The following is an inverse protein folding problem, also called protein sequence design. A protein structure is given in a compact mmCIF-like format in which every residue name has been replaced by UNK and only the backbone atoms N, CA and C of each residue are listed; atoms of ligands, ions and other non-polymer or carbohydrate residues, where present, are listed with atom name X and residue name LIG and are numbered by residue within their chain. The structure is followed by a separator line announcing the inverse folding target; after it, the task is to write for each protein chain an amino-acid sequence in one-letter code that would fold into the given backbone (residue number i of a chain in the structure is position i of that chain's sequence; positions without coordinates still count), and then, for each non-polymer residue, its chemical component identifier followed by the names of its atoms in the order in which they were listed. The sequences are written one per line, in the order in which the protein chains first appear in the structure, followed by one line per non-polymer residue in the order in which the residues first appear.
data_IF_490430950088
#
_entry.id   IF_490430950088
#
_cell.length_a   1.000
_cell.length_b   1.000
_cell.length_c   1.000
_cell.angle_alpha   90.00
_cell.angle_beta   90.00
_cell.angle_gamma   90.00
#
_symmetry.space_group_name_H-M   'P 1'
#
loop_
_entity.id
_entity.type
_entity.pdbx_description
1 polymer ?
#
# COMPACT_ATOMS: atom_id res chain seq x y z
N UNK A 1 -28.75 -3.67 21.06
CA UNK A 1 -28.49 -4.55 20.68
C UNK A 1 -27.62 -4.96 19.64
N UNK A 2 -25.95 -5.34 20.56
CA UNK A 2 -24.83 -5.95 20.20
C UNK A 2 -24.77 -6.49 19.37
N UNK A 3 -24.88 -6.71 17.90
CA UNK A 3 -24.34 -8.02 17.27
C UNK A 3 -22.99 -7.85 16.55
N UNK A 4 -22.19 -7.06 16.89
CA UNK A 4 -20.73 -6.77 16.34
C UNK A 4 -19.34 -6.77 16.90
N UNK A 5 -19.72 -7.03 18.25
CA UNK A 5 -18.66 -7.59 19.08
C UNK A 5 -18.26 -9.30 19.49
N UNK A 6 -18.23 -10.07 18.79
CA UNK A 6 -17.41 -11.20 18.89
C UNK A 6 -16.56 -11.68 17.24
N UNK A 7 -16.40 -10.59 16.44
CA UNK A 7 -15.26 -11.20 15.70
C UNK A 7 -13.89 -11.89 16.59
N UNK A 8 -13.63 -13.05 16.66
CA UNK A 8 -12.32 -13.90 17.20
C UNK A 8 -11.36 -13.62 16.15
N UNK A 9 -10.44 -12.33 16.22
CA UNK A 9 -9.74 -12.33 14.85
C UNK A 9 -8.47 -13.75 14.98
N UNK A 10 -8.36 -14.44 16.21
CA UNK A 10 -7.38 -15.31 16.01
C UNK A 10 -8.19 -16.86 14.80
N UNK A 11 -9.09 -16.58 14.54
CA UNK A 11 -10.00 -17.52 13.36
C UNK A 11 -10.08 -17.48 12.26
N UNK A 12 -9.32 -15.99 12.18
CA UNK A 12 -9.65 -15.30 10.80
C UNK A 12 -8.13 -15.69 10.28
N UNK A 13 -7.36 -15.47 10.79
CA UNK A 13 -5.67 -15.67 10.66
C UNK A 13 -5.51 -17.05 9.59
N UNK A 14 -6.23 -17.92 10.22
CA UNK A 14 -5.54 -19.83 9.20
C UNK A 14 -6.42 -19.73 7.99
N UNK A 15 -7.25 -19.25 7.74
CA UNK A 15 -8.05 -19.79 6.75
C UNK A 15 -7.90 -18.43 5.25
N UNK A 16 -7.24 -17.95 5.21
CA UNK A 16 -7.23 -16.97 3.94
C UNK A 16 -5.75 -17.43 2.71
N UNK A 17 -6.01 -17.60 1.62
CA UNK A 17 -5.33 -17.72 0.54
C UNK A 17 -4.56 -17.28 0.17
N UNK A 18 -4.32 -16.18 0.70
CA UNK A 18 -3.54 -14.96 0.84
C UNK A 18 -2.01 -14.98 1.84
N UNK A 19 -2.03 -16.02 2.96
CA UNK A 19 -1.23 -15.55 4.08
C UNK A 19 -0.01 -15.83 4.21
N UNK A 20 0.34 -16.45 2.98
CA UNK A 20 1.56 -17.27 2.26
C UNK A 20 2.59 -15.54 1.76
N UNK A 21 1.66 -15.11 0.65
CA UNK A 21 1.69 -14.04 -0.30
C UNK A 21 2.25 -12.76 0.78
N UNK A 22 1.15 -12.68 1.77
CA UNK A 22 1.46 -11.86 2.98
C UNK A 22 2.76 -11.87 3.98
N UNK A 23 2.64 -13.21 4.20
CA UNK A 23 4.25 -13.39 5.07
C UNK A 23 5.36 -13.03 3.93
N UNK A 24 5.56 -13.37 2.98
CA UNK A 24 6.59 -13.48 2.03
C UNK A 24 6.99 -11.84 1.62
N UNK A 25 5.68 -10.60 1.68
CA UNK A 25 6.15 -9.62 2.37
C UNK A 25 6.53 -8.67 3.08
N UNK A 26 6.16 -9.16 3.96
CA UNK A 26 6.47 -8.26 5.34
C UNK A 26 7.62 -9.06 5.81
N UNK A 27 7.73 -10.12 5.69
CA UNK A 27 9.30 -10.20 5.82
C UNK A 27 10.39 -9.16 5.16
N UNK A 28 10.11 -9.01 4.00
CA UNK A 28 10.52 -8.20 3.08
C UNK A 28 11.10 -6.82 3.30
N UNK A 29 9.80 -6.70 4.15
CA UNK A 29 9.36 -5.22 4.55
C UNK A 29 10.25 -4.74 5.90
N UNK A 30 10.25 -5.83 6.52
CA UNK A 30 10.95 -5.75 8.20
C UNK A 30 12.59 -5.53 7.71
N UNK A 31 12.53 -6.44 6.55
CA UNK A 31 14.40 -6.53 6.21
C UNK A 31 15.06 -5.34 5.51
N UNK A 32 13.73 -4.30 4.48
CA UNK A 32 14.47 -3.30 4.04
C UNK A 32 14.37 -1.88 4.61
N UNK A 33 13.65 -2.02 5.50
CA UNK A 33 12.96 -0.56 6.18
C UNK A 33 13.40 -1.27 8.21
N UNK A 34 14.42 -1.06 8.53
CA UNK A 34 14.67 -1.00 9.82
C UNK A 34 13.95 -0.13 11.03
N UNK A 35 13.18 1.00 10.44
CA UNK A 35 12.34 1.77 10.76
C UNK A 35 11.01 0.86 11.42
N UNK A 36 10.49 0.14 10.76
CA UNK A 36 9.62 -0.78 10.61
C UNK A 36 9.84 -1.83 11.61
N UNK A 37 10.82 -2.19 11.66
CA UNK A 37 11.27 -3.35 12.28
C UNK A 37 11.04 -3.01 14.23
N UNK A 38 11.50 -2.27 14.45
CA UNK A 38 11.97 -1.46 15.67
C UNK A 38 10.38 -1.16 16.41
N UNK A 39 9.52 -0.58 15.15
CA UNK A 39 7.92 0.02 15.57
C UNK A 39 6.34 -0.84 15.54
N UNK A 40 6.83 -1.75 14.60
CA UNK A 40 5.44 -2.25 14.01
C UNK A 40 5.45 -4.02 13.92
N UNK A 41 4.77 -4.72 14.98
CA UNK A 41 4.84 -6.04 14.83
C UNK A 41 4.71 -6.67 13.61
N UNK A 42 5.51 -7.85 13.36
CA UNK A 42 4.89 -8.48 11.76
C UNK A 42 3.19 -8.93 12.16
N UNK A 43 3.14 -9.64 13.58
CA UNK A 43 1.87 -9.99 13.62
C UNK A 43 0.55 -9.16 13.56
N UNK A 44 0.56 -7.97 13.72
CA UNK A 44 -0.07 -7.04 13.78
C UNK A 44 -0.35 -6.76 12.07
N UNK A 45 0.38 -6.74 11.72
CA UNK A 45 0.50 -5.88 10.20
C UNK A 45 -0.05 -7.27 9.31
N UNK A 46 0.28 -8.88 9.80
CA UNK A 46 -0.41 -10.20 9.04
C UNK A 46 -1.58 -9.78 9.32
N UNK A 47 -2.29 -9.56 11.04
CA UNK A 47 -3.62 -9.43 11.21
C UNK A 47 -4.77 -8.25 10.34
N UNK A 48 -3.88 -7.05 10.76
CA UNK A 48 -4.49 -6.07 10.03
C UNK A 48 -4.44 -6.46 8.23
N UNK A 49 -3.79 -6.76 7.40
CA UNK A 49 -4.20 -6.89 5.85
C UNK A 49 -4.83 -8.68 5.86
N UNK A 50 -5.08 -9.56 6.48
CA UNK A 50 -5.75 -10.85 6.58
C UNK A 50 -7.40 -10.40 7.01
N UNK A 51 -7.19 -8.91 7.56
CA UNK A 51 -8.67 -8.69 8.16
C UNK A 51 -9.02 -8.19 6.56
N UNK A 52 -8.88 -6.94 6.42
CA UNK A 52 -8.62 -5.94 5.46
C UNK A 52 -9.28 -7.15 3.71
N UNK A 53 -8.37 -8.16 3.40
CA UNK A 53 -8.94 -9.76 2.69
C UNK A 53 -10.21 -10.06 2.63
N UNK A 54 -10.12 -10.54 4.25
CA UNK A 54 -11.38 -11.37 4.43
C UNK A 54 -12.72 -10.33 4.31
N UNK A 55 -12.61 -8.87 5.25
CA UNK A 55 -13.56 -7.84 5.09
C UNK A 55 -14.15 -7.13 3.16
N UNK A 56 -13.19 -6.99 3.00
CA UNK A 56 -13.25 -6.73 1.36
C UNK A 56 -13.92 -8.40 0.06
N UNK A 57 -13.21 -9.24 0.30
CA UNK A 57 -13.73 -10.22 -0.33
C UNK A 57 -12.60 -10.02 -1.47
N UNK A 58 -11.54 -9.20 -1.52
CA UNK A 58 -10.36 -9.08 -2.50
C UNK A 58 -8.98 -9.82 -2.12
N UNK A 59 -8.22 -10.20 -3.42
CA UNK A 59 -6.87 -10.64 -2.97
C UNK A 59 -5.93 -9.59 -2.87
N UNK A 60 -4.83 -10.58 -1.46
CA UNK A 60 -3.77 -9.68 -1.54
C UNK A 60 -3.33 -9.54 -2.89
N UNK A 61 -2.33 -8.04 -2.40
CA UNK A 61 -1.38 -7.23 -3.53
C UNK A 61 -0.40 -6.66 -3.34
N UNK A 62 0.87 -7.06 -3.81
CA UNK A 62 1.94 -6.44 -3.39
C UNK A 62 1.87 -4.78 -3.37
N UNK A 63 2.40 -4.60 -2.43
CA UNK A 63 2.47 -2.65 -2.09
C UNK A 63 1.51 -2.58 -0.44
N UNK A 64 0.25 -3.63 -0.49
CA UNK A 64 -0.19 -3.06 0.93
C UNK A 64 0.37 -3.43 1.70
N UNK A 65 1.30 -4.73 2.27
CA UNK A 65 2.11 -4.38 3.62
C UNK A 65 2.89 -3.03 3.49
N UNK A 66 3.37 -2.38 2.73
CA UNK A 66 4.25 -1.47 3.08
C UNK A 66 2.95 -0.63 3.60
N UNK A 67 1.58 -0.06 2.72
CA UNK A 67 0.61 0.65 3.22
C UNK A 67 0.48 0.81 4.73
N UNK A 68 -0.50 -0.34 4.96
CA UNK A 68 -0.57 -1.10 5.91
C UNK A 68 0.61 -0.94 7.31
N UNK A 69 1.90 -0.97 7.08
CA UNK A 69 3.10 -0.74 7.79
C UNK A 69 3.01 0.34 8.14
N UNK A 70 2.62 1.64 7.09
CA UNK A 70 2.81 2.89 7.80
C UNK A 70 1.58 3.58 8.12
N UNK A 71 0.47 3.26 8.13
CA UNK A 71 -0.91 3.20 8.95
C UNK A 71 -0.12 1.99 10.50
N UNK A 72 0.47 1.29 10.76
CA UNK A 72 0.72 1.00 12.01
C UNK A 72 1.67 1.58 12.95
N UNK A 73 2.56 2.38 12.07
CA UNK A 73 3.16 3.11 12.42
C UNK A 73 2.65 4.77 12.81
N UNK A 74 1.51 4.75 12.82
CA UNK A 74 0.70 5.71 13.42
C UNK A 74 -0.49 6.01 14.20
N UNK A 75 -0.70 4.70 13.88
CA UNK A 75 -2.41 4.84 15.20
C UNK A 75 -2.44 2.99 15.29
N UNK A 76 -3.60 2.67 16.19
CA UNK A 76 -3.66 1.34 16.34
C UNK A 76 -4.01 0.42 15.53
N UNK A 77 -3.71 -0.98 16.04
CA UNK A 77 -4.21 -2.07 14.94
C UNK A 77 -5.71 -1.73 14.60
N UNK A 78 -6.26 -1.84 15.13
CA UNK A 78 -7.64 -0.80 14.68
C UNK A 78 -8.53 -0.23 13.53
N UNK A 79 -7.27 1.03 14.34
CA UNK A 79 -7.31 1.89 13.47
C UNK A 79 -7.56 2.14 12.03
N UNK A 80 -5.94 1.38 12.13
CA UNK A 80 -5.16 0.80 10.86
C UNK A 80 -6.10 0.01 9.76
N UNK A 81 -6.91 -0.96 10.23
CA UNK A 81 -7.66 -2.01 9.75
C UNK A 81 -8.83 -0.34 9.01
N UNK A 82 -9.87 0.08 10.07
CA UNK A 82 -9.97 0.70 9.42
C UNK A 82 -10.13 1.49 8.34
N UNK A 83 -8.60 2.65 8.37
CA UNK A 83 -8.34 3.21 7.37
C UNK A 83 -7.69 2.76 6.33
N UNK A 84 -7.17 1.40 6.29
CA UNK A 84 -6.59 0.62 5.30
C UNK A 84 -7.95 0.05 4.58
N UNK A 85 -8.93 -0.25 4.92
CA UNK A 85 -10.30 -0.24 4.19
C UNK A 85 -10.83 1.10 3.44
N UNK A 86 -11.32 2.39 4.15
CA UNK A 86 -11.04 3.40 3.28
C UNK A 86 -10.19 3.91 2.47
N UNK A 87 -8.56 3.80 2.30
CA UNK A 87 -7.72 4.08 1.65
C UNK A 87 -7.40 3.23 0.17
N UNK A 88 -7.94 2.10 0.87
CA UNK A 88 -7.43 0.86 -0.19
C UNK A 88 -9.04 0.39 -0.90
N UNK A 89 -9.93 1.87 -1.03
CA UNK A 89 -11.75 1.27 -1.24
C UNK A 89 -11.37 0.08 -2.13
N UNK A 90 -12.70 -0.53 -1.87
CA UNK A 90 -12.34 -1.53 -3.24
C UNK A 90 -13.44 -1.36 -4.33
N UNK A 91 -12.19 -1.04 -5.54
CA UNK A 91 -12.53 -0.90 -7.02
C UNK A 91 -13.37 -2.10 -7.13
N UNK A 92 -14.44 -1.65 -7.80
CA UNK A 92 -15.16 -2.97 -8.51
C UNK A 92 -14.04 -3.66 -8.82
N UNK A 93 -14.80 -5.43 -8.53
CA UNK A 93 -13.73 -6.58 -8.45
C UNK A 93 -12.90 -6.57 -10.02
N UNK A 94 -13.55 -6.08 -11.29
CA UNK A 94 -12.77 -5.49 -12.21
C UNK A 94 -11.90 -5.02 -12.36
N UNK A 95 -11.88 -3.63 -11.77
CA UNK A 95 -10.46 -2.79 -11.62
C UNK A 95 -9.36 -2.96 -11.04
N UNK A 96 -9.20 -4.20 -10.70
CA UNK A 96 -7.59 -4.52 -9.91
C UNK A 96 -6.66 -3.10 -9.35
N UNK A 97 -5.75 -3.47 -10.17
CA UNK A 97 -4.84 -2.69 -10.31
C UNK A 97 -4.94 -0.90 -11.26
N UNK A 98 -6.19 -1.12 -11.97
CA UNK A 98 -6.22 -0.04 -12.69
C UNK A 98 -5.84 1.28 -12.08
N UNK A 99 -6.54 1.54 -11.35
CA UNK A 99 -6.07 2.38 -10.30
C UNK A 99 -4.25 2.85 -10.68
N UNK A 100 -3.30 2.13 -10.33
CA UNK A 100 -1.95 1.87 -9.93
C UNK A 100 -1.65 1.70 -11.04
N UNK A 101 -2.04 1.77 -12.32
CA UNK A 101 -1.93 1.68 -13.72
C UNK A 101 -1.99 3.37 -14.56
N UNK A 102 -3.26 3.54 -14.33
CA UNK A 102 -3.81 4.99 -14.44
C UNK A 102 -2.58 6.11 -14.09
N UNK A 103 -2.25 5.66 -12.43
CA UNK A 103 -1.54 6.58 -12.34
C UNK A 103 0.14 6.64 -12.46
N UNK A 104 0.76 5.31 -13.07
CA UNK A 104 1.99 5.43 -13.60
C UNK A 104 1.98 6.32 -14.85
N UNK A 105 0.92 5.64 -15.76
CA UNK A 105 0.51 6.67 -17.16
C UNK A 105 0.64 8.02 -16.84
N UNK A 106 0.05 8.85 -15.30
CA UNK A 106 0.31 10.02 -15.85
C UNK A 106 1.50 10.68 -15.05
N UNK A 107 2.10 9.75 -14.45
CA UNK A 107 3.30 10.40 -13.90
C UNK A 107 4.02 10.42 -15.52
N UNK A 108 4.42 9.87 -16.37
CA UNK A 108 4.31 9.69 -17.74
C UNK A 108 4.14 10.97 -18.43
N UNK A 109 2.99 11.55 -18.65
CA UNK A 109 2.59 12.11 -19.19
C UNK A 109 3.07 13.58 -18.81
N UNK A 110 3.35 13.46 -17.52
CA UNK A 110 3.49 14.86 -16.36
C UNK A 110 4.91 15.21 -16.52
N UNK A 111 5.62 13.92 -16.78
CA UNK A 111 7.35 14.10 -16.73
C UNK A 111 7.18 14.86 -18.35
N UNK A 112 6.71 14.61 -19.47
CA UNK A 112 7.01 14.51 -20.64
C UNK A 112 6.94 16.07 -21.11
N UNK A 113 5.83 16.69 -19.96
CA UNK A 113 5.34 17.95 -20.02
C UNK A 113 6.41 18.97 -19.24
N UNK A 114 7.28 18.49 -18.51
CA UNK A 114 7.71 19.37 -17.08
C UNK A 114 9.57 18.87 -17.23
N UNK A 115 9.43 17.64 -17.65
CA UNK A 115 11.50 17.32 -17.97
C UNK A 115 11.12 16.70 -19.01
N UNK A 116 11.09 16.80 -20.51
CA UNK A 116 11.73 16.53 -21.81
C UNK A 116 12.85 15.69 -21.54
N UNK A 117 13.88 16.63 -21.27
CA UNK A 117 15.23 15.60 -20.72
C UNK A 117 15.00 14.16 -20.13
N UNK A 118 14.95 14.39 -19.24
CA UNK A 118 14.75 13.36 -18.42
C UNK A 118 13.57 12.65 -18.90
N UNK A 119 12.28 12.37 -19.57
CA UNK A 119 11.40 11.80 -20.69
C UNK A 119 12.27 11.54 -21.71
N UNK A 120 12.79 12.26 -22.57
CA UNK A 120 13.63 11.54 -23.34
C UNK A 120 15.19 10.39 -23.15
N UNK A 121 15.60 10.70 -22.06
CA UNK A 121 16.41 9.76 -21.25
C UNK A 121 15.58 8.52 -20.78
N UNK A 122 14.41 8.42 -19.75
CA UNK A 122 13.78 7.10 -19.94
C UNK A 122 12.91 6.59 -20.99
N UNK A 123 12.89 7.41 -21.93
CA UNK A 123 12.39 6.61 -23.19
C UNK A 123 13.17 5.28 -23.63
N UNK A 124 14.48 5.27 -23.30
CA UNK A 124 15.65 3.86 -23.48
C UNK A 124 14.91 2.72 -23.35
N UNK A 125 14.70 2.02 -24.33
CA UNK A 125 14.14 0.22 -24.15
C UNK A 125 15.29 -0.35 -22.84
N UNK A 126 15.96 0.06 -22.72
CA UNK A 126 16.85 -0.72 -21.20
C UNK A 126 16.31 -0.19 -19.99
N UNK A 127 15.49 0.77 -19.93
CA UNK A 127 15.02 1.36 -18.84
C UNK A 127 13.71 1.32 -18.80
N UNK A 128 12.91 0.47 -18.20
CA UNK A 128 11.08 0.52 -18.78
C UNK A 128 10.99 1.06 -17.94
N UNK A 129 10.15 2.76 -17.74
CA UNK A 129 9.86 3.17 -16.98
C UNK A 129 8.48 3.04 -16.15
N UNK A 130 7.69 2.02 -16.76
CA UNK A 130 7.02 1.40 -15.45
C UNK A 130 7.38 0.34 -14.75
N UNK A 131 8.40 0.17 -14.52
CA UNK A 131 9.26 -1.02 -13.37
C UNK A 131 9.26 0.10 -12.43
N UNK A 132 9.83 1.21 -12.50
CA UNK A 132 9.85 2.24 -12.14
C UNK A 132 9.08 3.08 -10.81
N UNK A 133 8.19 3.08 -11.64
CA UNK A 133 7.03 3.98 -10.84
C UNK A 133 5.79 3.05 -10.58
N UNK A 134 5.78 2.08 -11.12
CA UNK A 134 4.36 0.96 -10.85
C UNK A 134 4.84 0.85 -9.26
N UNK A 135 5.85 0.19 -9.12
CA UNK A 135 5.61 -0.40 -7.39
C UNK A 135 5.54 1.40 -6.26
N UNK A 136 5.92 1.62 -7.24
CA UNK A 136 5.92 3.42 -6.23
C UNK A 136 4.46 3.98 -6.25
N UNK A 137 3.51 4.04 -7.62
CA UNK A 137 2.40 4.02 -7.49
C UNK A 137 1.86 3.28 -6.78
N UNK A 138 1.63 2.24 -6.76
CA UNK A 138 0.74 0.60 -6.59
C UNK A 138 0.98 0.81 -4.44
N UNK A 139 1.76 1.04 -3.98
CA UNK A 139 2.29 1.31 -2.85
C UNK A 139 1.85 2.53 -2.49
N UNK A 140 1.33 3.81 -2.77
CA UNK A 140 1.14 5.21 -2.49
C UNK A 140 2.42 5.81 -1.46
N UNK A 141 3.51 5.71 -2.44
CA UNK A 141 4.77 6.37 -2.58
C UNK A 141 5.40 5.32 -1.16
N UNK A 142 4.99 4.70 -0.03
CA UNK A 142 5.12 3.88 1.14
C UNK A 142 6.51 3.16 1.41
N UNK A 143 7.13 2.65 -0.35
CA UNK A 143 8.32 2.17 -0.41
C UNK A 143 9.18 3.10 -0.77
N UNK A 144 9.02 4.41 -0.95
CA UNK A 144 10.08 5.56 -1.02
C UNK A 144 10.67 6.19 0.39
N UNK A 145 11.85 6.39 0.28
CA UNK A 145 12.53 6.98 0.91
C UNK A 145 12.98 8.75 0.93
N UNK A 146 13.12 9.23 2.01
CA UNK A 146 13.19 8.87 3.51
C UNK A 146 11.49 8.49 3.92
N UNK A 147 11.07 8.18 5.25
CA UNK A 147 9.77 8.10 5.17
C UNK A 147 9.33 8.66 6.08
N UNK A 148 9.98 9.79 6.52
CA UNK A 148 9.69 10.83 7.32
C UNK A 148 8.63 12.04 6.28
N UNK A 149 9.68 11.92 4.81
CA UNK A 149 9.10 12.38 4.48
C UNK A 149 7.77 12.51 3.05
N UNK A 150 7.86 10.59 3.64
CA UNK A 150 6.37 9.93 2.93
C UNK A 150 4.93 10.06 3.84
N UNK A 151 5.76 10.03 5.25
CA UNK A 151 4.34 10.65 5.99
C UNK A 151 4.29 11.88 6.02
N UNK A 152 4.65 12.83 5.81
CA UNK A 152 4.35 14.28 5.26
C UNK A 152 3.25 14.73 4.16
N UNK A 153 3.32 13.69 2.63
CA UNK A 153 3.07 13.40 1.67
C UNK A 153 1.16 12.88 2.21
N UNK A 154 1.50 11.93 3.02
CA UNK A 154 0.58 10.85 3.21
C UNK A 154 -0.60 12.06 4.61
N UNK A 155 0.04 13.04 5.25
CA UNK A 155 -0.84 14.02 5.69
C UNK A 155 -1.64 15.08 4.68
N UNK A 156 -1.51 15.09 3.24
CA UNK A 156 -1.36 15.91 2.33
C UNK A 156 -2.51 15.06 1.57
N UNK A 157 -2.28 13.53 1.15
CA UNK A 157 -3.06 12.77 0.68
C UNK A 157 -4.85 12.54 1.41
N UNK A 158 -4.35 12.21 2.51
CA UNK A 158 -6.04 12.35 3.48
C UNK A 158 -6.44 13.56 4.11
N UNK A 159 -5.29 14.98 3.64
CA UNK A 159 -5.71 16.35 3.99
C UNK A 159 -7.02 16.68 2.52
N UNK A 160 -6.64 16.31 1.43
CA UNK A 160 -6.47 16.87 0.00
C UNK A 160 -6.95 15.78 -1.06
N UNK A 161 -6.31 14.74 -0.24
CA UNK A 161 -6.88 13.66 -1.81
C UNK A 161 -5.57 13.19 -2.76
N UNK A 162 -5.90 12.53 -3.26
CA UNK A 162 -4.79 11.60 -4.10
C UNK A 162 -4.08 12.26 -5.24
N UNK A 163 -4.73 13.33 -5.49
CA UNK A 163 -4.20 14.37 -6.92
C UNK A 163 -3.14 15.39 -5.95
N UNK A 164 -2.90 15.56 -4.97
CA UNK A 164 -1.71 16.26 -4.23
C UNK A 164 -0.78 15.78 -3.73
N UNK A 165 -0.78 13.57 -3.95
CA UNK A 165 0.95 13.06 -4.02
C UNK A 165 1.11 12.52 -5.06
#
# INVERSE_FOLDING_TARGET
MNKYINININKLIKRCTCYFDIRKDTMRTFKTNGFFKGRVSEKALIRVINSYCHKSQSNYVQGMDVIAAMLLLNMTELDAFATLTVVLVPSQPEQGLAGAFGSTMLVFKILQLVDKPLSDHLSDPSIHPFALFFPVMSSLLSITKPIVQVMRLWDFLFAFGLHMI
#
